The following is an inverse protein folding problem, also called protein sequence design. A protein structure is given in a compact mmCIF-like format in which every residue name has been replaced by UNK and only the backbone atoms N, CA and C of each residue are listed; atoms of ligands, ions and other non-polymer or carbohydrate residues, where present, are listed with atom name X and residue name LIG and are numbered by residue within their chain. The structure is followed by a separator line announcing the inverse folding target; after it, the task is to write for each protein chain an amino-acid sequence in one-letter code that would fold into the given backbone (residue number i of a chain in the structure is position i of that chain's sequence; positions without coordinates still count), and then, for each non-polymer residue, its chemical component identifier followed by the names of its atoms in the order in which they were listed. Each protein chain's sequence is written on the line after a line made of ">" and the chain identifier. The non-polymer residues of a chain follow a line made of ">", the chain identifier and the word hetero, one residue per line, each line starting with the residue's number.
data_IF_453858111150
#
_entry.id   IF_453858111150
#
_cell.length_a   1.000
_cell.length_b   1.000
_cell.length_c   1.000
_cell.angle_alpha   90.00
_cell.angle_beta   90.00
_cell.angle_gamma   90.00
#
_symmetry.space_group_name_H-M   'P 1'
#
loop_
_entity.id
_entity.type
_entity.pdbx_description
1 polymer ?
#
# COMPACT_ATOMS: atom_id res chain seq x y z
N UNK A 1 -11.65 1.09 -18.06
CA UNK A 1 -12.38 0.46 -16.58
C UNK A 1 -13.60 1.20 -16.34
N UNK A 2 -14.99 0.52 -16.09
CA UNK A 2 -15.98 1.26 -15.96
C UNK A 2 -15.86 1.34 -14.53
N UNK A 3 -17.02 2.30 -13.82
CA UNK A 3 -17.34 2.24 -12.28
C UNK A 3 -17.56 0.88 -11.66
N UNK A 4 -18.69 0.05 -12.88
CA UNK A 4 -19.14 -1.02 -12.46
C UNK A 4 -17.86 -1.91 -12.38
N UNK A 5 -17.40 -2.23 -13.38
CA UNK A 5 -16.11 -3.51 -13.33
C UNK A 5 -15.30 -2.59 -11.97
N UNK A 6 -15.08 -1.53 -11.96
CA UNK A 6 -14.21 -1.31 -10.72
C UNK A 6 -15.03 -1.68 -8.92
N UNK A 7 -16.12 -1.44 -9.24
CA UNK A 7 -16.85 -1.56 -8.04
C UNK A 7 -17.19 -2.73 -7.59
N UNK A 8 -16.94 -3.99 -8.75
CA UNK A 8 -16.95 -5.39 -8.87
C UNK A 8 -15.55 -6.01 -8.02
N UNK A 9 -14.43 -5.10 -8.61
CA UNK A 9 -13.11 -5.46 -8.02
C UNK A 9 -13.11 -5.39 -6.33
N UNK A 10 -13.74 -4.09 -5.89
CA UNK A 10 -13.44 -3.83 -4.92
C UNK A 10 -14.01 -4.20 -4.03
N UNK A 11 -15.65 -4.46 -4.33
CA UNK A 11 -16.12 -5.66 -3.22
C UNK A 11 -15.41 -6.72 -3.12
N UNK A 12 -14.80 -7.42 -4.17
CA UNK A 12 -14.31 -8.99 -4.00
C UNK A 12 -12.99 -8.72 -3.47
N UNK A 13 -12.11 -7.51 -3.61
CA UNK A 13 -11.21 -7.33 -2.74
C UNK A 13 -11.03 -7.22 -1.07
N UNK A 14 -12.05 -6.48 -0.58
CA UNK A 14 -12.28 -6.05 0.44
C UNK A 14 -11.27 -4.62 0.61
N UNK A 15 -11.48 -4.24 1.69
CA UNK A 15 -10.90 -2.98 2.30
C UNK A 15 -9.21 -3.26 3.20
N UNK A 16 -9.10 -4.46 3.61
CA UNK A 16 -7.75 -4.62 4.44
C UNK A 16 -7.68 -6.37 4.27
N UNK A 17 -6.13 -6.35 4.30
CA UNK A 17 -5.34 -7.79 4.46
C UNK A 17 -4.42 -7.65 4.89
N UNK A 18 -4.25 -8.93 5.64
CA UNK A 18 -2.61 -9.14 6.50
C UNK A 18 -2.29 -10.37 5.92
N UNK A 19 -1.16 -10.69 5.93
CA UNK A 19 -0.62 -11.24 5.60
C UNK A 19 1.15 -11.71 6.40
N UNK A 20 1.68 -12.95 5.31
CA UNK A 20 3.84 -13.01 6.06
C UNK A 20 3.96 -13.69 5.14
N UNK A 21 5.24 -12.96 4.78
CA UNK A 21 5.77 -13.41 3.85
C UNK A 21 7.73 -13.60 4.13
N UNK A 22 7.79 -14.67 4.23
CA UNK A 22 9.44 -14.98 4.69
C UNK A 22 9.67 -14.58 5.68
N UNK A 23 8.59 -14.30 6.94
CA UNK A 23 8.65 -14.33 8.15
C UNK A 23 8.47 -12.43 8.26
N UNK A 24 7.89 -11.76 7.59
CA UNK A 24 7.76 -10.28 7.67
C UNK A 24 5.97 -10.01 7.46
N UNK A 25 5.75 -9.54 8.38
CA UNK A 25 4.06 -9.26 8.46
C UNK A 25 4.35 -8.09 7.76
N UNK A 26 2.93 -8.31 6.79
CA UNK A 26 2.30 -7.02 5.83
C UNK A 26 1.21 -6.41 6.37
N UNK A 27 0.20 -5.83 5.34
CA UNK A 27 -0.95 -4.70 5.65
C UNK A 27 -0.61 -4.52 4.50
N UNK A 28 -2.21 -4.16 3.98
CA UNK A 28 -2.73 -3.91 2.99
C UNK A 28 -4.45 -3.02 3.73
N UNK A 29 -4.03 -1.41 3.13
CA UNK A 29 -5.56 -1.04 3.56
C UNK A 29 -5.86 -0.09 2.54
N UNK A 30 -7.32 0.02 2.57
CA UNK A 30 -8.13 0.58 1.71
C UNK A 30 -8.39 2.28 1.93
N UNK A 31 -7.83 3.26 1.65
CA UNK A 31 -7.70 4.83 1.85
C UNK A 31 -9.42 5.02 1.87
N UNK A 32 -10.30 6.03 2.51
CA UNK A 32 -11.34 6.73 1.64
C UNK A 32 -12.76 5.60 2.68
N UNK A 33 -12.28 5.06 3.26
CA UNK A 33 -13.93 4.36 4.01
C UNK A 33 -14.49 5.02 4.84
N UNK A 34 -16.07 4.86 4.72
CA UNK A 34 -16.50 6.15 5.45
C UNK A 34 -16.97 7.25 4.49
N UNK A 35 -15.95 8.21 3.59
CA UNK A 35 -16.16 8.85 2.79
C UNK A 35 -17.72 8.86 1.83
N UNK A 36 -17.89 9.89 1.09
CA UNK A 36 -19.29 9.90 -0.09
C UNK A 36 -17.97 9.25 -1.16
N UNK A 37 -19.57 8.42 -1.54
CA UNK A 37 -18.93 7.33 -2.71
C UNK A 37 -18.36 8.17 -4.24
N UNK A 38 -19.35 9.41 -4.35
CA UNK A 38 -18.98 10.52 -5.69
C UNK A 38 -17.30 10.94 -5.50
N UNK A 39 -17.06 11.12 -4.09
CA UNK A 39 -15.87 11.74 -3.84
C UNK A 39 -14.56 10.93 -3.20
N UNK A 40 -15.02 9.66 -2.80
CA UNK A 40 -14.10 8.74 -2.13
C UNK A 40 -13.05 8.58 -3.22
N UNK A 41 -11.57 8.60 -2.00
CA UNK A 41 -10.69 7.91 -2.40
C UNK A 41 -11.09 6.51 -2.12
N UNK A 42 -9.97 5.41 -3.11
CA UNK A 42 -10.39 4.32 -2.89
C UNK A 42 -8.83 3.23 -2.77
N UNK A 43 -7.84 4.22 -3.11
CA UNK A 43 -6.65 3.73 -3.44
C UNK A 43 -5.88 2.30 -2.32
N UNK A 44 -5.06 2.16 -2.60
CA UNK A 44 -4.36 1.04 -1.61
C UNK A 44 -3.11 1.44 -1.27
N UNK A 45 -2.89 0.97 0.05
CA UNK A 45 -2.23 1.33 0.94
C UNK A 45 -1.35 0.27 1.50
N UNK A 46 0.04 -0.39 1.08
CA UNK A 46 1.22 -1.11 1.67
C UNK A 46 2.09 -1.03 2.71
N UNK A 47 2.14 -1.70 3.64
CA UNK A 47 3.12 -1.18 4.54
C UNK A 47 4.13 -3.02 5.17
N UNK A 48 4.96 -2.82 5.20
CA UNK A 48 6.02 -3.83 6.26
C UNK A 48 5.96 -3.47 7.41
N UNK A 49 5.87 -4.29 8.43
CA UNK A 49 6.38 -4.62 9.97
C UNK A 49 7.84 -4.61 9.77
N UNK A 50 8.38 -3.71 10.35
CA UNK A 50 10.08 -4.27 11.10
C UNK A 50 9.78 -4.12 12.54
N UNK A 51 10.69 -5.13 13.23
CA UNK A 51 11.18 -4.86 14.23
C UNK A 51 12.08 -4.36 14.78
N UNK A 52 12.97 -4.31 15.78
CA UNK A 52 13.98 -3.56 16.35
C UNK A 52 15.19 -4.37 15.81
N UNK A 53 15.01 -5.63 15.38
CA UNK A 53 16.11 -6.33 14.39
C UNK A 53 16.73 -5.88 13.28
N UNK A 54 15.40 -5.50 13.03
CA UNK A 54 15.80 -4.78 11.10
C UNK A 54 16.78 -3.60 11.27
N UNK A 55 17.75 -3.32 10.23
CA UNK A 55 18.43 -2.15 9.87
C UNK A 55 17.46 -0.89 9.95
N UNK A 56 16.48 -0.75 9.67
CA UNK A 56 15.72 0.49 9.27
C UNK A 56 14.67 0.53 9.92
N UNK A 57 14.60 0.27 11.06
CA UNK A 57 13.90 0.42 12.01
C UNK A 57 14.08 1.75 12.81
N UNK A 58 12.62 2.38 13.08
CA UNK A 58 12.91 3.76 13.80
C UNK A 58 13.40 4.71 12.91
N UNK A 59 13.54 4.39 11.22
CA UNK A 59 14.04 5.28 10.76
C UNK A 59 13.01 5.82 9.27
N UNK A 60 13.40 6.97 8.83
CA UNK A 60 11.56 7.84 8.19
C UNK A 60 12.53 7.37 7.07
N UNK A 61 10.94 6.95 6.24
CA UNK A 61 11.08 6.45 4.96
C UNK A 61 11.67 6.67 3.62
N UNK A 62 12.20 8.04 3.64
CA UNK A 62 12.74 8.92 2.93
C UNK A 62 14.17 8.61 2.91
N UNK A 63 14.86 7.67 3.99
CA UNK A 63 16.84 7.81 4.45
C UNK A 63 16.57 5.87 3.95
N UNK A 64 15.66 5.31 3.91
CA UNK A 64 15.36 3.86 3.33
C UNK A 64 15.67 3.91 1.72
N UNK A 65 16.37 3.28 1.31
CA UNK A 65 17.07 3.06 0.06
C UNK A 65 16.36 2.09 -0.87
N UNK A 66 14.94 1.31 -0.26
CA UNK A 66 14.34 0.44 -0.95
C UNK A 66 13.47 0.92 -2.18
N UNK A 67 12.97 0.11 -3.16
CA UNK A 67 12.04 0.33 -4.04
C UNK A 67 10.82 -0.38 -3.98
N UNK A 68 9.52 0.62 -3.65
CA UNK A 68 8.11 0.18 -4.12
C UNK A 68 7.48 1.30 -4.90
N UNK A 69 6.20 0.99 -5.22
CA UNK A 69 5.52 1.51 -6.19
C UNK A 69 4.90 3.31 -5.54
N UNK A 70 5.97 4.11 -6.62
CA UNK A 70 5.61 5.40 -6.31
C UNK A 70 6.77 5.79 -5.10
N UNK A 71 7.66 4.84 -5.02
CA UNK A 71 8.65 4.70 -2.96
C UNK A 71 8.06 5.39 -2.30
N UNK A 72 8.89 4.41 -1.15
CA UNK A 72 8.46 4.31 0.10
C UNK A 72 8.47 5.83 0.65
N UNK A 73 7.22 6.31 0.95
CA UNK A 73 6.39 7.45 1.55
C UNK A 73 5.46 7.57 3.16
N UNK A 74 5.79 6.35 4.16
CA UNK A 74 5.32 6.04 5.20
C UNK A 74 6.41 5.69 6.04
N UNK A 75 6.56 5.80 7.14
CA UNK A 75 7.41 5.28 7.86
C UNK A 75 6.39 5.71 9.32
N UNK A 76 6.39 5.31 10.62
CA UNK A 76 5.32 5.34 11.85
C UNK A 76 5.40 3.99 12.68
N UNK A 77 5.20 4.12 14.13
CA UNK A 77 5.40 3.15 14.99
C UNK A 77 3.41 3.01 15.19
N UNK A 78 2.74 3.93 14.09
CA UNK A 78 1.09 4.16 14.73
C UNK A 78 0.67 3.65 13.29
N UNK A 79 -0.14 2.48 13.04
CA UNK A 79 -1.27 2.35 12.87
C UNK A 79 -2.69 1.64 13.35
N UNK A 80 -3.45 1.62 13.24
CA UNK A 80 -4.90 1.57 14.45
C UNK A 80 -4.32 -0.17 14.56
N UNK A 81 -4.96 -0.12 15.85
CA UNK A 81 -4.55 -1.56 16.16
C UNK A 81 -3.65 -2.47 16.10
N UNK A 82 -2.31 -2.27 16.24
CA UNK A 82 -1.40 -2.61 15.65
C UNK A 82 -0.13 -2.11 17.03
N UNK A 83 1.13 -3.61 17.89
CA UNK A 83 1.80 -3.45 18.72
C UNK A 83 2.75 -1.89 18.30
N UNK A 84 2.74 -1.19 18.98
CA UNK A 84 3.88 0.12 19.26
C UNK A 84 5.36 0.09 18.94
N UNK A 85 5.46 -1.41 19.36
CA UNK A 85 7.24 -1.70 18.95
C UNK A 85 7.45 -2.20 17.69
N UNK A 86 6.46 -2.12 16.83
CA UNK A 86 6.84 -2.61 15.29
C UNK A 86 6.56 -1.25 14.99
N UNK A 87 7.90 -1.26 13.93
CA UNK A 87 7.72 0.00 13.05
C UNK A 87 7.40 -0.18 11.49
N UNK A 88 6.34 0.84 10.97
CA UNK A 88 5.90 0.55 9.41
C UNK A 88 6.33 1.16 8.75
N UNK A 89 7.33 0.54 7.58
CA UNK A 89 7.17 1.42 6.16
C UNK A 89 6.57 0.85 4.72
N UNK A 90 6.15 2.12 4.27
CA UNK A 90 5.40 1.66 3.44
C UNK A 90 5.09 2.33 2.11
N UNK A 91 3.94 2.36 1.42
CA UNK A 91 3.72 3.61 0.29
C UNK A 91 2.40 2.92 -0.18
N UNK A 92 1.67 4.28 -0.81
CA UNK A 92 0.62 4.34 -0.93
C UNK A 92 0.53 4.19 -2.71
N UNK A 93 -0.64 3.91 -3.55
CA UNK A 93 -1.51 3.86 -4.92
C UNK A 93 -2.37 4.86 -5.00
N UNK A 94 -1.73 6.04 -4.71
CA UNK A 94 -2.75 7.46 -4.96
C UNK A 94 -1.97 8.28 -5.37
N UNK A 95 -0.97 8.24 -6.44
CA UNK A 95 -0.17 9.33 -7.58
C UNK A 95 -0.67 9.06 -8.54
N UNK A 96 -0.29 10.53 -9.41
CA UNK A 96 -0.95 10.52 -10.41
C UNK A 96 -0.64 9.52 -11.98
N UNK A 97 -0.27 8.46 -11.95
CA UNK A 97 -0.18 7.51 -12.56
C UNK A 97 -1.61 6.51 -12.14
N UNK A 98 -1.89 6.49 -10.60
CA UNK A 98 -2.71 5.82 -9.74
C UNK A 98 -4.08 6.44 -10.20
N UNK A 99 -4.97 4.96 -10.82
CA UNK A 99 -6.88 5.61 -10.82
C UNK A 99 -7.11 4.97 -9.02
N UNK A 100 -7.57 6.65 -8.73
CA UNK A 100 -8.20 6.21 -7.30
C UNK A 100 -8.81 7.56 -6.81
N UNK A 101 -9.52 8.12 -7.75
CA UNK A 101 -11.02 8.99 -7.57
C UNK A 101 -11.75 8.37 -8.60
N UNK A 102 -13.14 8.30 -8.35
CA UNK A 102 -14.07 7.90 -8.91
C UNK A 102 -13.77 8.65 -10.56
N UNK A 103 -14.00 9.89 -10.71
CA UNK A 103 -13.95 10.61 -12.14
C UNK A 103 -12.50 10.12 -13.27
N UNK A 104 -12.00 9.87 -12.54
CA UNK A 104 -10.62 8.93 -13.69
C UNK A 104 -11.27 8.04 -14.04
N UNK A 105 -12.57 7.22 -14.06
CA UNK A 105 -12.68 6.28 -14.62
C UNK A 105 -13.37 6.85 -15.58
N UNK A 106 -14.20 8.05 -15.98
CA UNK A 106 -14.50 8.52 -16.84
C UNK A 106 -13.74 9.18 -18.25
N UNK A 107 -12.65 9.53 -17.56
CA UNK A 107 -11.41 10.20 -18.41
C UNK A 107 -10.98 9.69 -19.58
N UNK A 108 -11.54 9.10 -20.77
CA UNK A 108 -11.14 8.59 -21.98
C UNK A 108 -9.16 8.94 -22.43
N UNK A 109 -9.15 10.18 -21.97
CA UNK A 109 -7.56 10.72 -21.70
C UNK A 109 -6.70 9.94 -21.11
N UNK A 110 -6.83 9.16 -19.94
CA UNK A 110 -6.10 9.35 -18.72
C UNK A 110 -5.39 7.69 -18.77
N UNK A 111 -4.37 7.55 -18.61
CA UNK A 111 -3.49 6.40 -18.93
C UNK A 111 -3.15 5.75 -17.41
N UNK A 112 -4.03 6.53 -16.44
CA UNK A 112 -4.14 5.93 -14.61
C UNK A 112 -4.41 4.54 -14.98
N UNK A 113 -4.18 3.67 -13.84
CA UNK A 113 -4.48 2.44 -13.63
C UNK A 113 -4.66 2.20 -12.53
N UNK A 114 -5.84 1.26 -12.32
CA UNK A 114 -5.99 0.78 -10.80
C UNK A 114 -4.93 0.29 -10.31
N UNK A 115 -4.53 0.01 -9.17
CA UNK A 115 -3.68 -0.91 -8.41
C UNK A 115 -4.26 -2.03 -7.53
N UNK A 116 -4.68 -3.19 -8.13
CA UNK A 116 -5.01 -3.78 -7.43
C UNK A 116 -4.54 -4.52 -6.07
N UNK A 117 -4.94 -5.06 -5.13
CA UNK A 117 -4.73 -5.79 -3.95
C UNK A 117 -3.65 -6.98 -4.00
N UNK A 118 -3.48 -7.40 -5.30
CA UNK A 118 -2.89 -8.62 -5.74
C UNK A 118 -1.64 -7.61 -5.89
N UNK A 119 -1.29 -6.56 -7.05
CA UNK A 119 -0.13 -6.03 -7.58
C UNK A 119 0.45 -5.39 -5.84
N UNK A 120 -0.70 -4.64 -5.18
CA UNK A 120 0.18 -4.44 -3.53
C UNK A 120 0.87 -5.23 -2.84
N UNK A 121 0.61 -6.43 -2.97
CA UNK A 121 0.83 -7.70 -2.32
C UNK A 121 2.35 -7.72 -2.92
N UNK A 122 2.12 -8.31 -4.29
CA UNK A 122 3.53 -8.79 -4.54
C UNK A 122 4.79 -7.50 -4.51
N UNK A 123 4.26 -6.08 -4.35
CA UNK A 123 5.01 -4.75 -4.31
C UNK A 123 5.90 -5.05 -2.83
N UNK A 124 4.96 -5.55 -1.89
CA UNK A 124 5.08 -5.97 -0.43
C UNK A 124 6.43 -6.95 -0.73
N UNK A 125 5.71 -8.04 -1.28
CA UNK A 125 6.72 -9.57 -1.15
C UNK A 125 8.19 -8.68 -1.48
N UNK A 126 7.76 -7.66 -2.83
CA UNK A 126 9.42 -7.34 -3.51
C UNK A 126 10.16 -6.54 -2.39
N UNK A 127 9.21 -5.36 -1.40
CA UNK A 127 9.91 -4.80 -0.72
C UNK A 127 10.46 -5.87 0.65
N UNK A 128 10.05 -6.71 0.86
CA UNK A 128 10.78 -7.84 1.43
C UNK A 128 12.08 -8.24 1.13
N UNK A 129 11.53 -8.51 0.27
CA UNK A 129 12.79 -9.37 -0.76
C UNK A 129 14.07 -8.55 -0.48
N UNK A 130 14.19 -7.27 -0.98
CA UNK A 130 15.28 -6.27 -0.66
C UNK A 130 15.45 -5.82 0.88
N UNK A 131 14.82 -5.96 1.79
CA UNK A 131 15.12 -5.87 3.49
C UNK A 131 16.14 -7.10 3.55
N UNK A 132 15.40 -8.37 3.16
CA UNK A 132 16.42 -9.83 3.23
C UNK A 132 17.83 -10.03 2.93
N UNK A 133 17.57 -9.10 0.86
CA UNK A 133 18.95 -8.71 0.56
C UNK A 133 19.89 -8.24 1.03
N UNK A 134 19.54 -6.84 1.92
CA UNK A 134 20.18 -5.89 2.71
C UNK A 134 21.04 -6.59 4.19
N UNK A 135 20.50 -7.97 4.67
CA UNK A 135 20.91 -8.32 5.48
C UNK A 135 21.88 -8.94 5.28
N UNK A 136 23.17 -8.32 5.72
CA UNK A 136 24.73 -8.90 5.40
C UNK A 136 24.84 -10.45 5.53
#
# INVERSE_FOLDING_TARGET
>A
MTGEELNAILKKEGNYKAFEYKGYKCRILRMGEGMDPEYRLFYLCGYVLLTEKDKYYGKDADTIPYHAHGGLNYSSHRLHNQPEEWWRIGFDCGHACDISLPYQLNSGLSSAVYRTMDYVEDELKQLVDQILADRW
#
